data_IF_631519261993
#
_entry.id   IF_631519261993
#
_cell.length_a   1.000
_cell.length_b   1.000
_cell.length_c   1.000
_cell.angle_alpha   90.00
_cell.angle_beta   90.00
_cell.angle_gamma   90.00
#
_symmetry.space_group_name_H-M   'P 1'
#
loop_
_entity.id
_entity.type
_entity.pdbx_description
1 polymer ?
#
# COMPACT_ATOMS: atom_id res chain seq x y z
N UNK A 1 -5.45 -15.95 -10.22
CA UNK A 1 -6.09 -15.37 -9.68
C UNK A 1 -7.13 -15.19 -10.95
N UNK A 2 -8.40 -15.59 -10.62
CA UNK A 2 -9.61 -16.27 -11.39
C UNK A 2 -9.99 -15.29 -12.23
N UNK A 3 -10.40 -15.27 -13.54
CA UNK A 3 -10.36 -14.11 -14.05
C UNK A 3 -11.81 -14.65 -14.57
N UNK A 4 -13.21 -13.60 -14.70
CA UNK A 4 -14.40 -13.33 -15.20
C UNK A 4 -14.48 -13.02 -16.18
N UNK A 5 -14.76 -14.64 -16.73
CA UNK A 5 -15.21 -15.06 -18.49
C UNK A 5 -16.67 -14.91 -18.33
N UNK A 6 -17.25 -13.67 -18.90
CA UNK A 6 -18.63 -13.70 -19.14
C UNK A 6 -19.27 -12.28 -19.56
N UNK A 7 -20.02 -11.83 -20.31
CA UNK A 7 -20.80 -11.17 -20.65
C UNK A 7 -20.79 -9.88 -19.64
N UNK A 8 -21.86 -10.40 -18.60
CA UNK A 8 -22.08 -9.56 -17.12
C UNK A 8 -20.78 -8.97 -16.84
N UNK A 9 -20.69 -7.51 -16.85
CA UNK A 9 -19.35 -6.90 -15.90
C UNK A 9 -20.18 -6.78 -14.63
N UNK A 10 -19.77 -7.48 -13.42
CA UNK A 10 -20.23 -7.41 -12.10
C UNK A 10 -18.76 -6.66 -11.53
N UNK A 11 -19.17 -5.43 -10.75
CA UNK A 11 -18.36 -4.60 -9.90
C UNK A 11 -19.47 -4.24 -8.74
N UNK A 12 -18.05 -4.54 -7.27
CA UNK A 12 -18.66 -4.35 -5.76
C UNK A 12 -18.88 -6.44 -5.41
N UNK A 13 -19.04 -6.54 -4.21
CA UNK A 13 -19.16 -7.57 -3.72
C UNK A 13 -20.78 -8.39 -3.59
N UNK A 14 -20.80 -9.33 -4.02
CA UNK A 14 -21.34 -10.31 -4.20
C UNK A 14 -21.40 -11.24 -3.39
N UNK A 15 -22.11 -12.08 -2.05
CA UNK A 15 -22.16 -12.88 -0.88
C UNK A 15 -20.39 -12.59 -0.74
N UNK A 16 -19.45 -13.75 -0.78
CA UNK A 16 -18.34 -13.60 -0.61
C UNK A 16 -17.34 -13.40 -1.79
N UNK A 17 -17.75 -12.96 -2.32
CA UNK A 17 -16.58 -13.13 -3.93
C UNK A 17 -17.26 -11.33 -4.42
N UNK A 18 -15.98 -11.27 -4.18
CA UNK A 18 -15.85 -9.46 -4.59
C UNK A 18 -14.71 -9.58 -6.18
N UNK A 19 -15.74 -8.54 -6.78
CA UNK A 19 -15.33 -8.48 -8.46
C UNK A 19 -14.37 -7.06 -8.30
N UNK A 20 -13.49 -7.27 -8.96
CA UNK A 20 -12.79 -5.57 -9.02
C UNK A 20 -12.20 -5.82 -10.81
N UNK A 21 -11.92 -5.10 -11.25
CA UNK A 21 -12.01 -4.20 -12.60
C UNK A 21 -10.55 -3.82 -12.32
N UNK A 22 -9.22 -4.02 -12.93
CA UNK A 22 -8.22 -4.69 -13.59
C UNK A 22 -7.72 -3.44 -14.96
N UNK A 23 -6.88 -3.18 -15.39
CA UNK A 23 -6.36 -2.60 -16.78
C UNK A 23 -6.07 -4.00 -17.17
N UNK A 24 -5.87 -5.28 -16.87
CA UNK A 24 -6.48 -6.65 -17.40
C UNK A 24 -7.33 -7.53 -17.42
N UNK A 25 -8.86 -6.85 -17.03
CA UNK A 25 -9.79 -7.34 -16.87
C UNK A 25 -10.64 -7.49 -15.68
N UNK A 26 -11.85 -8.24 -15.64
CA UNK A 26 -12.71 -8.33 -14.85
C UNK A 26 -12.11 -9.47 -13.54
N UNK A 27 -12.01 -9.40 -12.54
CA UNK A 27 -11.29 -10.47 -11.59
C UNK A 27 -12.09 -10.05 -10.49
N UNK A 28 -12.52 -12.21 -10.12
CA UNK A 28 -13.18 -12.27 -8.73
C UNK A 28 -12.11 -12.93 -7.68
N UNK A 29 -12.11 -12.27 -6.91
CA UNK A 29 -11.73 -13.01 -5.62
C UNK A 29 -12.53 -12.87 -4.72
N UNK A 30 -12.33 -14.12 -3.54
CA UNK A 30 -12.89 -14.60 -2.76
C UNK A 30 -12.48 -13.45 -1.19
N UNK A 31 -14.15 -13.28 -0.32
CA UNK A 31 -13.50 -11.92 0.53
C UNK A 31 -12.21 -12.62 1.80
N UNK A 32 -11.63 -11.65 1.99
CA UNK A 32 -10.80 -12.10 3.49
C UNK A 32 -11.75 -11.83 4.07
N UNK A 33 -11.90 -13.12 5.19
CA UNK A 33 -12.23 -12.53 6.47
C UNK A 33 -11.45 -11.65 7.48
N UNK A 34 -11.01 -10.88 7.63
CA UNK A 34 -10.06 -10.24 7.99
C UNK A 34 -11.25 -8.89 8.18
N UNK A 35 -11.62 -8.72 9.66
CA UNK A 35 -12.55 -7.74 9.63
C UNK A 35 -11.79 -6.06 10.10
N UNK A 36 -11.91 -4.80 9.70
CA UNK A 36 -11.33 -3.74 10.07
C UNK A 36 -11.31 -3.66 11.20
N UNK A 37 -11.91 -4.18 12.09
CA UNK A 37 -11.71 -3.67 13.64
C UNK A 37 -10.88 -4.42 13.91
N UNK A 38 -10.19 -5.79 13.79
CA UNK A 38 -9.35 -6.63 14.15
C UNK A 38 -8.39 -6.24 13.86
N UNK A 39 -7.86 -5.71 12.48
CA UNK A 39 -7.01 -4.98 12.35
C UNK A 39 -6.22 -3.46 12.67
N UNK A 40 -7.52 -3.26 13.50
CA UNK A 40 -6.85 -1.81 14.61
C UNK A 40 -7.02 -2.55 15.88
N UNK A 41 -7.71 -3.12 16.65
CA UNK A 41 -7.86 -3.29 17.73
C UNK A 41 -6.73 -4.95 18.20
N UNK A 42 -6.22 -5.82 17.07
CA UNK A 42 -5.93 -7.17 17.69
C UNK A 42 -4.24 -6.77 17.51
N UNK A 43 -3.83 -7.32 18.73
CA UNK A 43 -2.06 -7.12 19.03
C UNK A 43 -1.33 -7.90 17.84
N UNK A 44 -1.72 -8.80 17.33
CA UNK A 44 -0.87 -9.25 15.80
C UNK A 44 -0.57 -8.40 14.84
N UNK A 45 -1.52 -7.35 14.82
CA UNK A 45 -1.67 -6.29 14.00
C UNK A 45 -0.85 -5.02 14.59
N UNK A 46 -0.10 -4.68 15.66
CA UNK A 46 0.61 -3.61 16.00
C UNK A 46 1.67 -3.48 14.74
N UNK A 47 2.49 -4.50 14.64
CA UNK A 47 3.55 -3.90 13.66
C UNK A 47 3.30 -3.32 11.82
N UNK A 48 1.87 -3.76 11.66
CA UNK A 48 1.05 -3.17 10.54
C UNK A 48 0.47 -1.63 10.65
N UNK A 49 0.28 -1.47 11.94
CA UNK A 49 -0.35 -0.25 12.65
C UNK A 49 1.01 0.63 12.41
N UNK A 50 2.33 0.35 13.31
CA UNK A 50 3.14 1.01 13.09
C UNK A 50 3.86 1.57 11.22
N UNK A 51 3.71 -0.03 10.56
CA UNK A 51 4.56 0.37 9.66
C UNK A 51 3.59 1.22 8.63
N UNK A 52 2.63 1.41 8.89
CA UNK A 52 1.19 2.44 8.14
C UNK A 52 1.27 3.78 8.88
N UNK A 53 1.13 3.65 10.04
CA UNK A 53 1.92 5.74 10.10
C UNK A 53 2.72 6.21 9.75
N UNK A 54 4.00 5.26 9.89
CA UNK A 54 5.27 5.78 9.14
C UNK A 54 5.48 6.13 7.71
N UNK A 55 4.34 4.82 6.93
CA UNK A 55 4.37 5.27 5.52
C UNK A 55 3.26 6.52 5.24
N UNK A 56 2.49 6.49 5.99
CA UNK A 56 1.61 7.83 6.06
C UNK A 56 2.21 8.93 6.34
N UNK A 57 2.99 9.18 6.87
CA UNK A 57 4.12 10.21 7.47
C UNK A 57 5.26 10.71 6.05
N UNK A 58 5.41 9.71 6.13
CA UNK A 58 6.29 9.70 4.41
C UNK A 58 5.47 9.87 2.80
N UNK A 59 4.38 9.54 2.78
CA UNK A 59 3.39 10.03 1.99
C UNK A 59 2.91 11.66 1.87
N UNK A 60 2.81 11.76 3.20
CA UNK A 60 2.25 13.15 3.44
C UNK A 60 3.62 14.21 3.13
N UNK A 61 5.07 13.63 3.71
CA UNK A 61 5.72 14.50 3.00
C UNK A 61 6.00 14.58 1.61
N UNK A 62 5.97 13.68 1.02
CA UNK A 62 6.26 13.26 -0.45
C UNK A 62 5.28 13.84 -1.13
N UNK A 63 3.88 14.07 -0.53
CA UNK A 63 2.81 15.34 -1.27
C UNK A 63 3.59 16.82 -1.17
N UNK A 64 3.90 17.12 -0.03
CA UNK A 64 4.65 18.18 0.25
C UNK A 64 5.45 18.65 -1.00
N UNK A 65 6.54 17.92 -0.80
CA UNK A 65 7.35 18.35 -1.95
C UNK A 65 7.43 17.79 -3.20
N UNK A 66 5.96 17.17 -3.82
CA UNK A 66 5.63 17.44 -5.04
C UNK A 66 5.14 18.62 -5.31
N UNK A 67 4.26 19.38 -4.36
CA UNK A 67 3.32 20.20 -4.68
C UNK A 67 4.16 21.47 -4.77
N UNK A 68 5.62 21.70 -3.84
CA UNK A 68 5.86 22.85 -3.95
C UNK A 68 7.10 22.52 -5.56
N UNK A 69 7.50 21.15 -6.06
CA UNK A 69 8.25 21.09 -7.32
C UNK A 69 7.32 21.23 -8.45
N UNK A 70 5.75 20.92 -8.03
CA UNK A 70 4.83 21.36 -9.09
C UNK A 70 5.11 22.17 -10.21
N UNK A 71 5.81 23.88 -10.27
CA UNK A 71 5.92 24.62 -11.62
C UNK A 71 6.72 24.00 -12.44
N UNK A 72 8.02 22.85 -11.94
CA UNK A 72 9.39 22.54 -12.59
C UNK A 72 8.88 21.07 -13.51
N UNK A 73 7.70 20.42 -13.00
CA UNK A 73 7.31 19.13 -13.87
C UNK A 73 6.18 19.26 -13.78
N UNK A 74 5.30 19.95 -14.22
CA UNK A 74 3.86 19.77 -14.81
C UNK A 74 3.59 19.37 -16.35
N UNK A 75 4.39 19.28 -16.90
CA UNK A 75 4.28 18.71 -18.17
C UNK A 75 4.53 17.10 -18.38
N UNK A 76 5.49 16.56 -17.37
CA UNK A 76 5.81 15.39 -17.01
C UNK A 76 5.48 13.91 -17.12
N UNK A 77 4.41 13.23 -18.11
CA UNK A 77 3.59 11.86 -17.92
C UNK A 77 4.22 11.09 -17.34
N UNK A 78 4.63 10.95 -15.94
CA UNK A 78 5.44 9.87 -14.91
C UNK A 78 4.89 9.35 -14.23
N UNK A 79 3.87 8.64 -14.30
CA UNK A 79 3.19 7.67 -13.59
C UNK A 79 3.28 7.05 -12.37
N UNK A 80 5.02 6.67 -12.09
CA UNK A 80 5.89 6.23 -11.46
C UNK A 80 6.42 6.79 -10.70
N UNK A 81 6.85 8.24 -10.82
CA UNK A 81 7.01 9.16 -9.71
C UNK A 81 7.29 8.84 -8.84
N UNK A 82 5.83 9.60 -8.34
CA UNK A 82 4.87 8.93 -6.74
C UNK A 82 5.70 8.40 -6.32
N UNK A 83 5.65 6.95 -6.36
CA UNK A 83 6.35 5.94 -6.23
C UNK A 83 7.41 5.51 -5.48
N UNK A 84 8.30 6.38 -6.44
CA UNK A 84 10.21 6.33 -6.38
C UNK A 84 9.95 7.32 -5.42
N UNK A 85 9.30 8.38 -5.29
CA UNK A 85 9.99 9.36 -4.05
C UNK A 85 9.45 8.95 -3.11
N UNK A 86 8.19 8.63 -2.90
CA UNK A 86 7.74 7.76 -1.28
C UNK A 86 9.07 6.34 -1.04
N UNK A 87 9.69 5.85 -1.86
CA UNK A 87 10.62 4.87 -1.93
C UNK A 87 12.01 5.55 -1.32
N UNK A 88 12.04 6.63 -1.48
CA UNK A 88 13.56 7.60 -1.42
C UNK A 88 13.14 7.93 0.41
N UNK A 89 12.13 8.88 0.35
CA UNK A 89 11.35 8.94 1.50
C UNK A 89 11.75 7.82 2.83
N UNK A 90 10.94 6.84 2.65
CA UNK A 90 10.98 5.87 3.41
C UNK A 90 12.29 5.75 3.60
N UNK A 91 13.53 5.35 3.17
CA UNK A 91 14.74 5.31 3.05
C UNK A 91 15.50 5.94 3.84
N UNK A 92 14.95 7.49 3.58
CA UNK A 92 15.42 8.22 5.01
C UNK A 92 14.52 8.41 6.54
N UNK A 93 13.82 8.10 6.20
CA UNK A 93 12.96 7.49 7.26
C UNK A 93 13.32 6.40 8.41
N UNK A 94 13.55 5.58 7.77
CA UNK A 94 14.51 4.39 8.31
C UNK A 94 16.30 4.72 8.81
N UNK A 95 16.63 5.59 8.23
CA UNK A 95 18.15 6.04 8.95
C UNK A 95 17.91 7.36 10.28
N UNK A 96 16.52 7.59 10.33
CA UNK A 96 16.42 8.28 11.79
C UNK A 96 16.31 7.61 12.83
N UNK A 97 17.79 7.68 14.05
CA UNK A 97 17.93 6.95 15.02
C UNK A 97 16.98 7.34 16.35
N UNK A 98 16.24 8.38 16.07
CA UNK A 98 15.20 9.13 16.82
C UNK A 98 13.76 8.42 17.01
N UNK A 99 13.68 7.66 15.74
CA UNK A 99 12.22 7.39 15.40
C UNK A 99 12.11 5.57 16.35
N UNK A 100 11.17 5.24 16.81
CA UNK A 100 11.37 4.28 17.63
C UNK A 100 11.48 2.70 16.86
N UNK A 101 11.83 2.89 15.47
CA UNK A 101 12.40 1.91 14.45
C UNK A 101 13.51 1.77 13.95
N UNK A 102 14.35 2.63 14.97
CA UNK A 102 15.81 3.01 14.43
C UNK A 102 16.77 1.64 15.01
N UNK A 103 16.00 0.71 16.11
CA UNK A 103 16.29 -0.52 16.47
C UNK A 103 16.01 -1.57 15.05
N UNK A 104 14.93 -1.28 14.08
CA UNK A 104 14.84 -2.74 13.51
C UNK A 104 15.75 -2.37 12.10
N UNK A 105 17.19 -1.74 11.90
CA UNK A 105 18.04 -1.99 10.89
C UNK A 105 18.50 -3.19 10.71
N UNK A 106 18.07 -4.12 11.38
CA UNK A 106 18.80 -5.77 11.38
C UNK A 106 17.47 -6.81 11.44
N UNK A 107 17.00 -7.19 10.75
CA UNK A 107 16.49 -8.61 9.91
C UNK A 107 15.32 -8.88 9.43
N UNK A 108 15.43 -9.19 8.17
CA UNK A 108 14.35 -9.79 6.80
C UNK A 108 13.76 -8.93 6.23
N UNK A 109 14.28 -8.25 5.44
CA UNK A 109 13.47 -8.06 3.82
C UNK A 109 13.83 -9.63 3.38
N UNK A 110 13.02 -10.72 3.58
CA UNK A 110 12.95 -12.01 2.76
C UNK A 110 12.25 -12.86 3.04
N UNK A 111 11.10 -12.68 2.11
CA UNK A 111 9.06 -13.35 2.19
C UNK A 111 8.91 -13.56 3.43
N UNK A 112 7.31 -12.85 3.32
CA UNK A 112 6.56 -14.14 2.69
C UNK A 112 5.52 -13.61 2.76
N UNK A 113 4.69 -12.94 1.62
CA UNK A 113 3.12 -12.92 1.81
C UNK A 113 3.03 -14.04 0.32
N UNK A 114 2.87 -14.75 1.19
CA UNK A 114 2.24 -16.34 0.99
C UNK A 114 0.91 -16.51 2.25
N UNK A 115 0.08 -17.06 1.55
CA UNK A 115 -0.89 -17.40 2.30
C UNK A 115 -1.87 -17.47 3.53
N UNK A 116 -2.84 -16.56 3.66
CA UNK A 116 -3.49 -16.78 4.05
C UNK A 116 -4.70 -16.39 3.14
#
# INVERSE_FOLDING_TARGET
MAKQKGIIKLEGTLGDITFVKTAGGYIARERTSLSGDRIKNDASFQRTRENNSEFGRAAQTGQVIRTAFRPLYGGIADSRMTGRLTKQLIRVLRTDPVTTLAAYGSRRCVGTFARV
#
